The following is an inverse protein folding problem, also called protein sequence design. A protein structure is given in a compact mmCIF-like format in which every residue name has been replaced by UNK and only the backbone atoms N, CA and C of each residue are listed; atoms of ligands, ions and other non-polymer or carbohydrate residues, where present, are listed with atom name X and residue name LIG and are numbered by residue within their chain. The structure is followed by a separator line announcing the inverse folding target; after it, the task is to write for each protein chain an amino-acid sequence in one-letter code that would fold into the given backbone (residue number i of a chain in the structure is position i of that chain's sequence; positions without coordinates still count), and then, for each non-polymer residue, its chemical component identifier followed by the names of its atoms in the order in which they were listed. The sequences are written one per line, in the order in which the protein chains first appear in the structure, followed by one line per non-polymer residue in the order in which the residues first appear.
data_IF_906910862688
#
_entry.id   IF_906910862688
#
_cell.length_a   1.000
_cell.length_b   1.000
_cell.length_c   1.000
_cell.angle_alpha   90.00
_cell.angle_beta   90.00
_cell.angle_gamma   90.00
#
_symmetry.space_group_name_H-M   'P 1'
#
loop_
_entity.id
_entity.type
_entity.pdbx_description
1 polymer ?
#
# COMPACT_ATOMS: atom_id res chain seq x y z
N UNK A 1 -6.04 -10.55 15.21
CA UNK A 1 -5.35 -9.03 15.26
C UNK A 1 -5.77 -8.65 14.13
N UNK A 2 -6.37 -7.42 13.89
CA UNK A 2 -6.72 -6.43 12.77
C UNK A 2 -5.77 -6.24 11.95
N UNK A 3 -5.00 -5.91 10.70
CA UNK A 3 -4.01 -6.07 9.73
C UNK A 3 -3.78 -4.29 10.01
N UNK A 4 -4.81 -3.58 10.87
CA UNK A 4 -4.94 -2.34 11.08
C UNK A 4 -3.98 -2.18 11.87
N UNK A 5 -4.32 -3.15 12.86
CA UNK A 5 -3.04 -2.48 14.05
C UNK A 5 -1.47 -2.49 13.96
N UNK A 6 -1.35 -3.49 13.01
CA UNK A 6 -0.04 -4.30 12.85
C UNK A 6 0.78 -3.11 11.70
N UNK A 7 -0.09 -2.16 10.90
CA UNK A 7 0.24 -1.06 10.11
C UNK A 7 0.66 0.34 10.89
N UNK A 8 0.09 0.28 12.02
CA UNK A 8 -0.08 1.79 13.11
C UNK A 8 1.41 1.86 13.54
N UNK A 9 2.17 0.96 13.91
CA UNK A 9 3.58 1.52 14.22
C UNK A 9 4.13 2.16 13.41
N UNK A 10 4.38 1.36 12.26
CA UNK A 10 4.76 2.62 10.54
C UNK A 10 4.26 3.86 10.12
N UNK A 11 3.03 3.76 10.17
CA UNK A 11 2.70 5.09 10.10
C UNK A 11 3.03 5.66 11.39
N UNK A 12 2.98 5.86 12.85
CA UNK A 12 3.58 7.02 13.61
C UNK A 12 4.94 6.78 13.55
N UNK A 13 5.81 5.69 13.29
CA UNK A 13 7.20 5.62 13.62
C UNK A 13 7.69 6.80 12.27
N UNK A 14 7.29 6.05 10.85
CA UNK A 14 7.45 7.25 10.16
C UNK A 14 6.88 8.65 10.09
N UNK A 15 5.88 9.29 11.02
CA UNK A 15 5.64 9.95 10.43
C UNK A 15 6.57 10.89 12.01
N UNK A 16 6.48 10.54 12.97
CA UNK A 16 7.44 10.91 14.21
C UNK A 16 8.99 11.82 13.15
N UNK A 17 9.36 10.69 12.41
CA UNK A 17 10.71 10.45 11.57
C UNK A 17 10.56 11.75 10.85
N UNK A 18 9.44 11.67 10.05
CA UNK A 18 8.95 12.66 8.87
C UNK A 18 8.24 14.39 9.63
N UNK A 19 8.25 14.55 10.59
CA UNK A 19 7.98 15.46 11.83
C UNK A 19 9.55 16.13 12.05
N UNK A 20 10.22 15.13 12.76
CA UNK A 20 11.83 15.52 13.06
C UNK A 20 12.24 16.25 11.79
N UNK A 21 12.29 15.65 10.32
CA UNK A 21 12.94 16.58 9.53
C UNK A 21 12.54 17.44 9.22
N UNK A 22 11.04 18.06 9.35
CA UNK A 22 10.91 19.32 9.20
C UNK A 22 10.97 20.16 10.53
N UNK A 23 11.61 19.77 11.24
CA UNK A 23 11.36 20.43 12.81
C UNK A 23 13.00 21.09 12.32
N UNK A 24 14.05 19.49 12.23
CA UNK A 24 15.70 20.46 12.09
C UNK A 24 15.68 21.43 10.58
N UNK A 25 15.05 20.99 9.90
CA UNK A 25 15.13 22.08 8.62
C UNK A 25 14.75 23.43 8.97
N UNK A 26 13.83 24.15 10.02
CA UNK A 26 13.44 24.54 10.80
C UNK A 26 14.64 25.35 11.47
N UNK A 27 14.77 24.04 12.47
CA UNK A 27 16.07 24.77 13.66
C UNK A 27 17.10 25.17 12.62
N UNK A 28 17.41 24.97 11.80
CA UNK A 28 18.88 24.95 11.10
C UNK A 28 18.91 26.03 9.78
N UNK A 29 17.44 26.26 9.53
CA UNK A 29 17.17 27.86 9.37
C UNK A 29 16.92 27.49 7.34
N UNK A 30 15.69 27.27 6.93
CA UNK A 30 15.49 27.35 5.39
C UNK A 30 15.00 28.77 5.18
N UNK A 31 16.07 29.52 3.91
CA UNK A 31 15.81 30.35 3.33
C UNK A 31 13.76 30.87 2.92
N UNK A 32 13.20 31.52 2.61
CA UNK A 32 11.88 31.94 2.53
C UNK A 32 11.53 31.48 1.21
N UNK A 33 12.44 31.27 0.19
CA UNK A 33 12.45 30.90 -1.19
C UNK A 33 12.15 29.66 -1.03
N UNK A 34 12.55 28.74 -0.63
CA UNK A 34 13.00 27.71 -0.13
C UNK A 34 12.08 26.99 0.33
N UNK A 35 10.93 26.84 0.74
CA UNK A 35 10.00 26.53 1.65
C UNK A 35 9.30 25.39 1.29
N UNK A 36 9.33 25.11 -0.14
CA UNK A 36 8.80 24.08 -0.58
C UNK A 36 9.88 23.08 -0.54
N UNK A 37 11.33 22.65 -0.50
CA UNK A 37 12.12 22.02 0.16
C UNK A 37 12.23 21.30 1.83
N UNK A 38 11.12 21.99 2.55
CA UNK A 38 11.22 21.96 4.19
C UNK A 38 11.68 20.48 4.25
N UNK A 39 12.18 20.06 5.41
CA UNK A 39 12.08 19.02 5.33
C UNK A 39 13.30 17.54 4.34
N UNK A 40 14.11 18.40 3.48
CA UNK A 40 14.80 17.98 2.59
C UNK A 40 15.88 19.31 1.93
N UNK A 41 15.98 20.29 2.50
CA UNK A 41 16.85 21.04 2.56
C UNK A 41 18.26 20.92 3.21
N UNK A 42 18.15 20.16 4.49
CA UNK A 42 19.70 19.90 4.91
C UNK A 42 19.68 18.36 4.85
N UNK A 43 21.27 17.59 4.33
CA UNK A 43 21.28 16.38 4.40
C UNK A 43 20.76 15.31 5.60
N UNK A 44 20.90 16.13 6.60
CA UNK A 44 20.47 15.31 8.12
C UNK A 44 19.02 15.00 8.11
N UNK A 45 18.04 16.44 7.76
CA UNK A 45 16.73 16.68 7.49
C UNK A 45 16.43 15.22 6.44
N UNK A 46 17.01 15.68 4.99
CA UNK A 46 16.64 14.66 4.21
C UNK A 46 16.58 13.06 4.58
N UNK A 47 17.76 12.62 5.18
CA UNK A 47 17.86 11.40 5.66
C UNK A 47 16.48 10.96 6.78
N UNK A 48 16.44 11.81 7.79
CA UNK A 48 15.39 11.39 8.54
C UNK A 48 13.54 11.32 7.96
N UNK A 49 13.86 12.13 6.75
CA UNK A 49 12.66 11.98 5.72
C UNK A 49 12.59 10.79 4.69
N UNK A 50 13.72 10.29 4.45
CA UNK A 50 13.80 8.66 3.90
C UNK A 50 13.53 7.93 4.52
N UNK A 51 13.93 8.25 5.81
CA UNK A 51 13.53 6.76 6.72
C UNK A 51 12.31 6.62 6.76
N UNK A 52 11.21 8.05 7.53
CA UNK A 52 10.36 8.10 7.41
C UNK A 52 9.31 7.78 6.69
N UNK A 53 9.78 8.22 5.07
CA UNK A 53 9.60 7.57 3.64
C UNK A 53 9.15 6.26 3.67
N UNK A 54 10.30 5.45 3.98
CA UNK A 54 10.63 3.96 4.03
C UNK A 54 9.54 3.11 4.89
N UNK A 55 9.46 3.61 5.74
CA UNK A 55 8.30 3.38 7.06
C UNK A 55 7.03 3.67 6.22
N UNK A 56 6.41 4.55 6.10
CA UNK A 56 5.37 5.06 5.66
C UNK A 56 4.86 4.15 4.20
N UNK A 57 5.82 3.45 2.97
CA UNK A 57 5.76 2.97 2.30
C UNK A 57 5.33 1.36 2.58
N UNK A 58 5.76 0.80 3.64
CA UNK A 58 5.05 -0.83 4.20
C UNK A 58 3.92 -0.13 5.10
N UNK A 59 3.19 0.92 4.98
CA UNK A 59 1.79 0.99 5.15
C UNK A 59 1.54 -0.12 4.56
N UNK A 60 0.66 0.16 3.50
CA UNK A 60 -0.04 -1.12 2.39
C UNK A 60 0.31 -2.50 2.48
N UNK A 61 1.23 -2.49 2.24
CA UNK A 61 2.16 -4.05 2.56
C UNK A 61 1.85 -4.45 3.85
N UNK A 62 2.25 -3.60 4.84
CA UNK A 62 1.96 -4.57 5.68
C UNK A 62 0.08 -4.58 6.34
N UNK A 63 -0.49 -3.89 5.93
CA UNK A 63 -2.11 -3.88 5.52
C UNK A 63 -2.16 -4.84 4.71
N UNK A 64 -2.54 -5.32 4.09
CA UNK A 64 -2.58 -6.31 2.88
C UNK A 64 -1.88 -7.66 3.51
N UNK A 65 -0.62 -7.72 3.92
CA UNK A 65 -0.07 -8.70 4.22
C UNK A 65 -0.89 -9.83 5.45
N UNK A 66 -1.04 -9.11 6.66
CA UNK A 66 -1.92 -9.14 7.95
C UNK A 66 -3.26 -9.71 7.66
N UNK A 67 -3.88 -8.79 6.56
CA UNK A 67 -5.40 -9.56 6.15
C UNK A 67 -4.96 -10.55 6.02
N UNK A 68 -4.25 -10.98 4.42
CA UNK A 68 -4.06 -12.20 4.46
C UNK A 68 -3.56 -13.15 5.22
N UNK A 69 -2.92 -12.74 6.29
CA UNK A 69 -2.32 -13.64 7.27
C UNK A 69 -3.63 -14.42 8.27
N UNK A 70 -4.21 -13.10 8.37
CA UNK A 70 -5.75 -13.61 9.42
C UNK A 70 -6.31 -14.80 8.13
N UNK A 71 -6.47 -14.73 7.31
CA UNK A 71 -7.26 -15.40 6.59
C UNK A 71 -6.61 -17.00 6.29
N UNK A 72 -4.97 -16.42 5.82
CA UNK A 72 -4.26 -18.02 5.59
C UNK A 72 -2.91 -18.64 6.01
N UNK A 73 -2.86 -17.55 7.35
CA UNK A 73 -1.98 -17.90 8.20
C UNK A 73 -0.61 -17.29 7.38
N UNK A 74 0.62 -18.06 7.86
CA UNK A 74 2.10 -17.83 7.34
C UNK A 74 1.93 -17.77 5.93
N UNK A 75 1.46 -18.78 4.97
CA UNK A 75 1.56 -18.43 3.62
C UNK A 75 0.63 -17.48 2.92
N UNK A 76 -0.35 -16.67 3.62
CA UNK A 76 -0.64 -16.03 3.25
C UNK A 76 -0.23 -14.45 3.47
N UNK A 77 0.79 -14.43 4.23
CA UNK A 77 1.44 -13.21 4.42
C UNK A 77 1.72 -12.85 3.01
N UNK A 78 2.76 -13.18 3.08
CA UNK A 78 3.81 -12.70 2.00
C UNK A 78 3.16 -12.76 0.55
N UNK A 79 2.27 -13.54 0.22
CA UNK A 79 1.14 -12.71 -0.81
C UNK A 79 0.43 -11.41 -0.64
N UNK A 80 0.26 -11.37 0.37
CA UNK A 80 -0.69 -10.43 0.88
C UNK A 80 0.08 -9.14 0.95
N UNK A 81 1.44 -9.58 1.56
CA UNK A 81 2.34 -7.80 0.89
C UNK A 81 2.85 -7.47 -0.56
N UNK A 82 3.04 -8.94 -1.13
CA UNK A 82 3.26 -8.70 -2.45
C UNK A 82 1.72 -7.55 -3.37
N UNK A 83 0.80 -8.11 -3.30
CA UNK A 83 -0.33 -7.78 -3.40
C UNK A 83 -0.56 -6.39 -2.81
N UNK A 84 -0.08 -6.00 -1.17
CA UNK A 84 0.08 -4.43 -0.85
C UNK A 84 1.04 -3.66 -1.74
N UNK A 85 1.84 -4.19 -2.20
CA UNK A 85 2.96 -3.36 -3.18
C UNK A 85 2.62 -3.22 -4.10
N UNK A 86 1.86 -4.05 -4.89
CA UNK A 86 1.33 -3.56 -6.37
C UNK A 86 0.40 -2.72 -5.99
N UNK A 87 -0.53 -2.61 -5.09
CA UNK A 87 -1.39 -1.65 -4.83
C UNK A 87 -0.80 0.01 -4.31
N UNK A 88 0.42 -0.62 -3.74
CA UNK A 88 1.14 0.99 -3.57
C UNK A 88 1.37 1.72 -5.01
N UNK A 89 2.19 0.83 -5.30
CA UNK A 89 2.81 1.34 -6.86
C UNK A 89 2.26 1.69 -8.05
N UNK A 90 0.79 0.76 -7.95
CA UNK A 90 -0.16 1.16 -9.11
C UNK A 90 0.77 0.42 -10.17
N UNK A 91 0.79 -0.64 -10.25
CA UNK A 91 0.77 -1.92 -10.91
C UNK A 91 0.32 -2.50 -11.93
N UNK A 92 -0.03 -2.22 -13.15
CA UNK A 92 -1.30 -3.06 -13.76
C UNK A 92 -0.82 -3.63 -14.96
N UNK A 93 -2.05 -4.16 -15.70
CA UNK A 93 -1.29 -4.91 -17.04
C UNK A 93 -1.80 -3.48 -17.67
N UNK A 94 -0.52 -3.76 -18.93
CA UNK A 94 0.10 -2.60 -19.82
C UNK A 94 0.55 -1.69 -19.09
N UNK A 95 0.90 -1.69 -17.90
CA UNK A 95 2.00 -0.71 -17.42
C UNK A 95 2.84 -1.50 -16.26
N UNK A 96 4.17 -1.01 -16.28
CA UNK A 96 4.67 -1.78 -15.37
C UNK A 96 5.83 -0.75 -14.93
N UNK A 97 5.10 -0.23 -13.58
CA UNK A 97 5.51 1.27 -12.72
C UNK A 97 7.32 0.36 -12.50
N UNK A 98 7.47 -0.35 -12.02
CA UNK A 98 9.10 -0.89 -11.56
C UNK A 98 10.26 -0.91 -12.49
N UNK A 99 9.80 -0.73 -13.79
CA UNK A 99 10.89 -0.28 -15.10
C UNK A 99 10.96 1.13 -15.13
N UNK A 100 11.75 1.38 -14.98
CA UNK A 100 12.37 2.55 -15.07
C UNK A 100 12.06 2.93 -16.66
N UNK A 101 11.51 3.40 -17.13
CA UNK A 101 11.22 4.25 -18.69
C UNK A 101 9.94 3.29 -19.54
N UNK A 102 9.23 2.71 -18.48
CA UNK A 102 7.65 1.69 -19.23
C UNK A 102 7.01 2.77 -19.35
N UNK A 103 6.51 3.19 -20.87
CA UNK A 103 5.38 3.83 -21.25
C UNK A 103 4.24 3.35 -20.47
N UNK A 104 3.16 3.34 -19.51
CA UNK A 104 2.15 3.05 -19.19
C UNK A 104 0.80 3.55 -20.44
N UNK A 105 0.90 1.86 -21.04
CA UNK A 105 -0.08 2.37 -22.38
C UNK A 105 -1.55 2.41 -21.54
N UNK A 106 -1.80 2.17 -20.23
CA UNK A 106 -3.36 2.60 -20.09
C UNK A 106 -3.27 3.61 -19.12
N UNK A 107 -4.15 4.62 -19.35
CA UNK A 107 -4.19 6.27 -18.24
C UNK A 107 -4.01 5.91 -17.20
N UNK A 108 -5.13 4.51 -16.22
CA UNK A 108 -4.78 3.87 -15.06
C UNK A 108 -3.60 3.13 -14.59
N UNK A 109 -2.53 3.03 -15.28
CA UNK A 109 -1.24 2.24 -15.05
C UNK A 109 -0.14 3.39 -14.24
N UNK A 110 0.44 3.16 -13.60
CA UNK A 110 0.69 3.71 -12.35
C UNK A 110 0.13 5.06 -11.45
N UNK A 111 -1.21 4.74 -11.27
CA UNK A 111 -1.80 5.28 -10.44
C UNK A 111 -1.94 4.06 -8.95
N UNK A 112 -1.68 4.52 -7.90
CA UNK A 112 -1.82 4.13 -6.75
C UNK A 112 -3.33 3.79 -6.56
N UNK A 113 -3.96 2.65 -6.46
CA UNK A 113 -5.21 1.99 -5.59
C UNK A 113 -5.33 2.06 -4.50
N UNK A 114 -3.96 2.95 -3.50
CA UNK A 114 -4.43 3.07 -2.22
C UNK A 114 -4.57 2.35 -1.44
N UNK A 115 -5.49 2.77 0.01
CA UNK A 115 -5.54 1.85 0.72
C UNK A 115 -6.53 0.75 0.51
N UNK A 116 -8.17 1.18 -0.66
CA UNK A 116 -8.67 0.20 -1.13
C UNK A 116 -8.11 -0.98 -1.76
N UNK A 117 -7.54 -0.37 -2.50
CA UNK A 117 -6.52 -1.82 -3.63
C UNK A 117 -5.87 -2.29 -2.15
N UNK A 118 -5.04 -2.08 -0.89
CA UNK A 118 -4.00 -3.01 -0.24
C UNK A 118 -5.48 -3.69 0.58
N UNK A 119 -6.61 -3.19 0.94
CA UNK A 119 -7.53 -3.84 1.30
C UNK A 119 -8.01 -5.19 0.56
N UNK A 120 -8.63 -5.00 -0.39
CA UNK A 120 -9.11 -5.89 -1.90
C UNK A 120 -7.92 -7.05 -1.92
N UNK A 121 -6.89 -6.48 -2.11
CA UNK A 121 -5.74 -7.14 -2.64
C UNK A 121 -5.38 -7.89 -1.34
N UNK A 122 -5.50 -7.78 0.29
CA UNK A 122 -5.03 -8.77 1.69
C UNK A 122 -6.60 -9.64 1.34
N UNK A 123 -7.82 -9.41 1.05
CA UNK A 123 -8.76 -10.59 0.98
C UNK A 123 -8.38 -11.06 -0.26
N UNK A 124 -7.73 -10.83 -1.13
CA UNK A 124 -7.78 -11.64 -2.44
C UNK A 124 -6.86 -12.89 -2.32
N UNK A 125 -5.56 -12.07 -1.73
CA UNK A 125 -4.43 -12.66 -1.53
C UNK A 125 -4.53 -14.08 -0.46
N UNK A 126 -5.00 -13.55 0.68
CA UNK A 126 -6.18 -14.80 1.15
C UNK A 126 -6.70 -15.76 1.04
N UNK A 127 -7.60 -16.07 0.05
CA UNK A 127 -8.90 -16.58 -1.12
C UNK A 127 -7.44 -17.32 -1.51
N UNK A 128 -6.69 -16.70 -2.33
CA UNK A 128 -6.08 -17.63 -3.17
C UNK A 128 -4.96 -18.58 -2.44
N UNK A 129 -4.43 -18.08 -1.42
CA UNK A 129 -4.11 -19.40 -0.57
C UNK A 129 -4.99 -20.40 -0.27
N UNK A 130 -6.00 -19.54 0.12
CA UNK A 130 -7.10 -20.40 0.73
C UNK A 130 -7.32 -21.96 -0.38
N UNK A 131 -7.96 -21.61 -1.78
CA UNK A 131 -7.64 -22.41 -2.81
C UNK A 131 -6.53 -23.35 -3.48
N UNK A 132 -5.56 -22.62 -3.09
CA UNK A 132 -3.87 -23.61 -3.10
C UNK A 132 -3.99 -24.64 -2.11
N UNK A 133 -4.50 -24.34 -0.91
CA UNK A 133 -4.08 -25.34 0.15
C UNK A 133 -5.01 -26.35 -0.23
N UNK A 134 -6.49 -26.50 -0.75
CA UNK A 134 -7.38 -27.27 -1.23
C UNK A 134 -7.14 -28.50 -2.52
N UNK A 135 -6.02 -27.46 -3.57
CA UNK A 135 -5.54 -27.47 -5.25
C UNK A 135 -4.39 -28.85 -4.36
N UNK A 136 -3.32 -28.23 -3.51
CA UNK A 136 -2.55 -28.94 -3.00
C UNK A 136 -2.99 -30.53 -2.10
N UNK A 137 -3.66 -30.24 -1.54
CA UNK A 137 -3.95 -31.17 -0.46
C UNK A 137 -3.88 -32.57 -1.13
N UNK A 138 -3.78 -33.14 -2.28
CA UNK A 138 -3.39 -34.48 -2.87
C UNK A 138 -1.93 -34.77 -2.58
N UNK A 139 -0.73 -33.83 -2.03
CA UNK A 139 0.27 -34.14 -2.03
C UNK A 139 0.96 -34.73 -1.30
N UNK A 140 1.38 -35.89 -1.27
CA UNK A 140 2.31 -36.89 -0.38
C UNK A 140 2.94 -35.76 1.02
N UNK A 141 2.72 -36.45 2.49
CA UNK A 141 3.10 -35.96 3.52
C UNK A 141 4.52 -36.30 3.48
N UNK A 142 5.35 -36.88 2.93
CA UNK A 142 7.07 -36.61 2.46
C UNK A 142 7.25 -35.46 2.09
N UNK A 143 6.86 -34.56 1.45
CA UNK A 143 6.57 -33.26 0.64
C UNK A 143 6.01 -32.08 1.13
N UNK A 144 5.24 -32.30 2.34
CA UNK A 144 4.68 -31.39 3.19
C UNK A 144 5.35 -30.40 3.55
N UNK A 145 6.77 -30.34 3.77
CA UNK A 145 7.30 -28.88 4.17
C UNK A 145 7.97 -27.98 2.94
N UNK A 146 8.27 -28.83 2.32
CA UNK A 146 8.20 -28.50 0.76
C UNK A 146 6.88 -27.14 -0.13
N UNK A 147 5.62 -28.31 0.15
CA UNK A 147 4.76 -27.60 -0.32
C UNK A 147 4.37 -26.18 0.70
N UNK A 148 4.51 -26.23 1.82
CA UNK A 148 3.91 -25.43 2.89
C UNK A 148 4.91 -24.11 2.52
N UNK A 149 6.17 -23.94 2.81
CA UNK A 149 7.49 -23.05 2.60
C UNK A 149 7.79 -22.41 1.03
N UNK A 150 7.60 -23.73 0.15
CA UNK A 150 8.12 -23.14 -1.13
C UNK A 150 6.80 -23.21 -1.75
N UNK A 151 6.44 -24.17 -1.95
CA UNK A 151 5.29 -24.03 -3.06
C UNK A 151 4.08 -23.08 -3.09
N UNK A 152 3.71 -23.00 -1.57
CA UNK A 152 2.31 -22.30 -1.40
C UNK A 152 2.78 -20.58 -1.30
N UNK A 153 3.65 -20.43 -1.21
CA UNK A 153 4.47 -18.99 -1.25
C UNK A 153 4.80 -18.40 -2.50
N UNK A 154 5.14 -19.83 -3.62
CA UNK A 154 6.08 -19.32 -4.56
C UNK A 154 4.22 -19.21 -5.89
N UNK A 155 3.55 -20.15 -5.33
CA UNK A 155 2.33 -20.16 -6.38
C UNK A 155 1.53 -19.02 -6.16
N UNK A 156 1.18 -18.78 -4.58
CA UNK A 156 0.33 -17.57 -4.35
C UNK A 156 0.93 -16.17 -4.70
N UNK A 157 2.50 -15.98 -4.67
CA UNK A 157 2.73 -14.97 -4.95
C UNK A 157 2.63 -14.62 -6.41
N UNK A 158 2.51 -15.64 -7.47
CA UNK A 158 1.76 -15.46 -9.08
C UNK A 158 0.90 -15.05 -9.30
N UNK A 159 -0.19 -16.04 -8.64
CA UNK A 159 -1.25 -16.22 -8.64
C UNK A 159 -1.80 -14.76 -7.75
N UNK A 160 -1.76 -14.58 -6.61
CA UNK A 160 -1.81 -13.17 -6.08
C UNK A 160 -1.50 -12.25 -7.30
N UNK A 161 -0.48 -12.04 -7.33
CA UNK A 161 0.42 -10.65 -8.20
C UNK A 161 -0.55 -10.47 -9.78
N UNK A 162 -0.74 -11.70 -10.37
CA UNK A 162 -1.67 -11.85 -11.39
C UNK A 162 -3.05 -10.90 -11.53
N UNK A 163 -3.32 -11.35 -10.15
CA UNK A 163 -4.78 -11.23 -9.90
C UNK A 163 -5.15 -9.45 -9.76
N UNK A 164 -4.12 -9.32 -8.75
CA UNK A 164 -4.05 -7.43 -8.27
C UNK A 164 -3.33 -7.06 -9.33
N UNK A 165 -2.72 -7.40 -10.57
CA UNK A 165 -2.28 -6.59 -11.38
C UNK A 165 -4.00 -5.88 -12.39
N UNK A 166 -5.02 -7.16 -12.42
CA UNK A 166 -6.47 -6.86 -13.23
C UNK A 166 -7.00 -6.00 -12.24
N UNK A 167 -6.99 -6.46 -10.99
CA UNK A 167 -7.86 -5.97 -10.06
C UNK A 167 -7.23 -4.31 -9.75
N UNK A 168 -6.21 -3.73 -9.75
CA UNK A 168 -5.72 -2.60 -9.08
C UNK A 168 -6.04 -1.85 -10.40
N UNK A 169 -6.37 -1.90 -12.03
CA UNK A 169 -6.73 -1.52 -12.42
C UNK A 169 -8.33 -0.71 -12.33
N UNK A 170 -9.19 -1.64 -11.78
CA UNK A 170 -10.52 -0.79 -11.25
C UNK A 170 -10.27 -0.27 -9.78
N UNK A 171 -9.10 -0.47 -8.64
CA UNK A 171 -9.28 -0.11 -7.65
C UNK A 171 -8.78 1.29 -7.74
N UNK A 172 -7.65 1.14 -8.86
CA UNK A 172 -7.34 3.06 -9.37
C UNK A 172 -8.17 3.90 -10.11
N UNK A 173 -9.42 3.32 -10.71
CA UNK A 173 -10.24 3.83 -11.32
C UNK A 173 -11.49 4.46 -10.31
N UNK A 174 -11.58 3.72 -9.20
CA UNK A 174 -12.37 4.30 -8.05
C UNK A 174 -11.76 4.74 -7.05
N UNK A 175 -10.31 4.60 -7.00
CA UNK A 175 -9.77 5.94 -6.59
C UNK A 175 -9.90 7.33 -7.67
N UNK A 176 -9.09 6.95 -7.88
CA UNK A 176 -9.88 8.55 -8.98
C UNK A 176 -10.47 9.26 -9.15
N UNK A 177 -11.99 8.42 -9.01
CA UNK A 177 -13.03 8.94 -9.15
C UNK A 177 -13.15 9.45 -7.62
N UNK A 178 -12.93 9.31 -6.26
CA UNK A 178 -13.07 9.58 -5.55
C UNK A 178 -12.20 10.78 -5.28
N UNK A 179 -10.80 10.96 -6.23
CA UNK A 179 -10.32 11.68 -5.82
C UNK A 179 -11.06 13.42 -6.65
N UNK A 180 -11.45 12.90 -7.84
CA UNK A 180 -12.02 13.59 -8.45
C UNK A 180 -13.44 14.18 -7.84
N UNK A 181 -14.16 13.65 -7.31
CA UNK A 181 -15.52 13.84 -6.38
C UNK A 181 -14.69 14.99 -5.35
N UNK A 182 -13.73 14.52 -4.45
CA UNK A 182 -13.36 15.45 -3.54
C UNK A 182 -12.74 16.48 -3.95
N UNK A 183 -11.73 16.31 -5.12
CA UNK A 183 -11.42 17.56 -5.68
C UNK A 183 -12.65 18.53 -6.10
N UNK A 184 -13.64 18.33 -6.49
CA UNK A 184 -14.89 18.90 -7.32
C UNK A 184 -15.84 19.65 -6.37
N UNK A 185 -15.66 19.39 -5.09
CA UNK A 185 -15.77 20.26 -4.12
C UNK A 185 -15.09 20.87 -3.30
N UNK A 186 -14.20 20.84 -3.09
CA UNK A 186 -13.42 22.19 -3.06
C UNK A 186 -13.45 23.64 -3.44
N UNK A 187 -14.08 23.59 -4.50
CA UNK A 187 -13.84 25.01 -5.28
C UNK A 187 -15.27 25.60 -4.54
N UNK A 188 -16.03 24.68 -3.97
CA UNK A 188 -17.70 25.36 -4.19
C UNK A 188 -18.27 25.07 -2.83
N UNK A 189 -17.57 24.39 -1.66
CA UNK A 189 -18.57 23.75 -0.75
C UNK A 189 -17.01 23.61 0.28
N UNK A 190 -16.32 24.20 0.52
CA UNK A 190 -15.04 23.72 1.67
C UNK A 190 -15.71 22.92 2.56
N UNK A 191 -16.82 23.83 3.41
CA UNK A 191 -17.37 23.60 4.52
C UNK A 191 -18.09 21.99 4.26
N UNK A 192 -18.74 21.37 3.10
CA UNK A 192 -19.24 20.59 2.87
C UNK A 192 -18.12 19.16 2.81
N UNK A 193 -16.72 20.00 2.38
CA UNK A 193 -15.68 19.04 2.25
C UNK A 193 -15.26 18.64 3.64
N UNK A 194 -15.28 19.61 4.64
CA UNK A 194 -15.08 19.37 6.31
C UNK A 194 -15.69 19.16 6.77
N UNK A 195 -17.01 18.72 6.06
CA UNK A 195 -17.72 17.45 7.05
C UNK A 195 -18.05 16.48 6.62
N UNK A 196 -17.28 16.19 5.76
CA UNK A 196 -17.20 14.99 4.77
C UNK A 196 -16.22 14.33 5.16
N UNK A 197 -15.18 14.67 5.03
CA UNK A 197 -13.63 14.38 5.51
C UNK A 197 -13.88 14.30 7.53
N UNK A 198 -14.34 15.44 8.13
CA UNK A 198 -14.57 15.00 9.68
C UNK A 198 -15.70 14.25 10.06
N UNK A 199 -16.35 13.76 9.46
CA UNK A 199 -17.52 12.45 9.44
C UNK A 199 -16.56 11.46 8.99
N UNK A 200 -16.29 11.36 7.90
CA UNK A 200 -15.57 10.36 8.29
C UNK A 200 -13.92 9.66 9.37
N UNK A 201 -13.74 10.84 9.42
CA UNK A 201 -12.86 10.59 10.71
C UNK A 201 -13.72 10.58 12.50
N UNK A 202 -14.74 10.77 12.31
CA UNK A 202 -15.14 10.24 13.43
C UNK A 202 -16.09 9.23 13.75
N UNK A 203 -15.83 8.35 12.23
CA UNK A 203 -16.81 6.95 12.11
C UNK A 203 -15.23 5.94 12.03
N UNK A 204 -14.06 6.41 12.05
CA UNK A 204 -13.09 5.61 12.08
C UNK A 204 -12.17 5.26 13.27
N UNK A 205 -13.49 5.78 14.62
CA UNK A 205 -12.21 7.01 16.03
C UNK A 205 -13.28 5.27 16.84
#
# INVERSE_FOLDING_TARGET
MSGVSQMLPFVIGGGIMIALAFLLDQIMGVPKDQLSQLGSYHEIAAQFKAIGGAAFGFMLPVLAGYIAYSIAEKPGLVSGFVAGAIASSGAAFGGVPFASGGKATLALAGVSSGFLGALVGGFLAGGVILVLRKLLAGIPRALEGIRSILLLPLIGIFATGFLMLAVNILMAAINNGLNNFLSGLSGSSAVLLGLLVGGMMAVDM
#
